data_IF_979570289600
#
_entry.id   IF_979570289600
#
_cell.length_a   1.000
_cell.length_b   1.000
_cell.length_c   1.000
_cell.angle_alpha   90.00
_cell.angle_beta   90.00
_cell.angle_gamma   90.00
#
_symmetry.space_group_name_H-M   'P 1'
#
loop_
_entity.id
_entity.type
_entity.pdbx_description
1 polymer ?
#
# COMPACT_ATOMS: atom_id res chain seq x y z
N UNK A 1 -17.42 10.82 1.24
CA UNK A 1 -16.41 11.38 2.37
C UNK A 1 -15.48 11.37 0.77
N UNK A 2 -14.88 12.33 0.66
CA UNK A 2 -13.85 12.60 -0.15
C UNK A 2 -12.91 11.99 -0.66
N UNK A 3 -12.70 11.51 -1.78
CA UNK A 3 -12.18 10.66 -2.60
C UNK A 3 -10.66 11.03 -2.48
N UNK A 4 -10.50 12.31 -2.41
CA UNK A 4 -9.37 12.79 -2.35
C UNK A 4 -8.52 13.17 -0.77
N UNK A 5 -9.21 12.82 0.30
CA UNK A 5 -8.46 12.86 1.54
C UNK A 5 -8.33 11.39 1.70
N UNK A 6 -8.94 10.32 1.29
CA UNK A 6 -8.43 9.02 1.32
C UNK A 6 -7.71 8.73 0.08
N UNK A 7 -7.32 8.93 -0.94
CA UNK A 7 -6.01 9.34 -1.92
C UNK A 7 -5.16 9.69 -1.14
N UNK A 8 -5.10 11.16 -0.81
CA UNK A 8 -3.87 11.40 -0.31
C UNK A 8 -3.12 11.13 1.50
N UNK A 9 -4.68 10.84 1.93
CA UNK A 9 -4.46 10.13 3.35
C UNK A 9 -3.59 8.60 2.99
N UNK A 10 -4.06 7.58 1.65
CA UNK A 10 -2.94 6.54 1.38
C UNK A 10 -1.90 6.87 0.93
N UNK A 11 -1.80 7.89 0.23
CA UNK A 11 0.15 8.38 -0.19
C UNK A 11 0.79 8.50 1.11
N UNK A 12 0.32 9.59 2.09
CA UNK A 12 0.76 9.75 3.17
C UNK A 12 1.50 8.48 3.83
N UNK A 13 0.59 7.36 4.10
CA UNK A 13 0.70 6.29 4.73
C UNK A 13 1.64 5.31 3.75
N UNK A 14 1.85 5.08 3.03
CA UNK A 14 2.64 4.79 1.80
C UNK A 14 4.32 5.41 1.40
N UNK A 15 4.14 6.15 2.68
CA UNK A 15 5.43 6.97 2.55
C UNK A 15 6.15 6.33 3.81
N UNK A 16 7.39 6.22 3.45
CA UNK A 16 8.26 5.83 4.04
C UNK A 16 9.31 6.88 5.43
N UNK A 17 8.80 7.78 5.34
CA UNK A 17 9.49 8.79 6.48
C UNK A 17 8.35 9.70 7.26
N UNK A 18 6.48 9.38 7.18
CA UNK A 18 5.93 9.67 8.00
C UNK A 18 6.07 9.91 9.17
N UNK A 19 6.24 7.82 9.67
CA UNK A 19 6.17 7.58 10.74
C UNK A 19 6.72 8.19 11.71
N UNK A 20 8.45 8.15 11.06
CA UNK A 20 9.62 8.43 11.70
C UNK A 20 9.42 9.77 11.79
N UNK A 21 9.20 10.83 11.05
CA UNK A 21 8.77 11.89 10.80
C UNK A 21 7.93 12.35 12.48
N UNK A 22 6.60 11.98 12.20
CA UNK A 22 5.79 11.95 13.80
C UNK A 22 6.37 11.76 14.92
N UNK A 23 6.94 10.29 14.71
CA UNK A 23 8.07 9.90 16.25
C UNK A 23 8.98 11.20 16.43
N UNK A 24 9.85 11.38 15.61
CA UNK A 24 10.65 12.64 15.64
C UNK A 24 9.78 13.47 16.74
N UNK A 25 8.81 14.26 16.05
CA UNK A 25 8.30 15.49 16.93
C UNK A 25 7.92 15.14 18.01
N UNK A 26 7.23 14.26 18.41
CA UNK A 26 6.77 13.47 19.53
C UNK A 26 7.72 13.33 20.47
N UNK A 27 9.26 12.93 19.99
CA UNK A 27 10.15 13.31 21.14
C UNK A 27 10.73 14.58 21.01
N UNK A 28 11.02 15.13 20.10
CA UNK A 28 11.32 16.54 20.56
C UNK A 28 10.15 17.38 21.24
N UNK A 29 8.44 17.05 21.31
CA UNK A 29 7.74 17.35 22.57
C UNK A 29 7.69 17.14 23.80
N UNK A 30 8.45 15.68 23.45
CA UNK A 30 8.36 15.07 25.21
C UNK A 30 9.69 15.90 25.76
N UNK A 31 11.16 16.07 25.12
CA UNK A 31 12.15 16.46 25.53
C UNK A 31 11.86 18.02 26.06
N UNK A 32 11.02 19.34 25.41
CA UNK A 32 10.56 19.90 26.66
C UNK A 32 9.75 19.73 27.71
N UNK A 33 8.30 18.89 27.41
CA UNK A 33 7.49 18.67 28.22
C UNK A 33 7.92 18.21 29.78
N UNK A 34 8.81 16.76 29.62
CA UNK A 34 9.37 16.05 30.63
C UNK A 34 10.53 17.05 31.49
N UNK A 35 11.21 17.98 31.76
CA UNK A 35 11.94 18.39 32.21
C UNK A 35 11.39 19.28 33.29
N UNK A 36 10.29 20.12 32.62
CA UNK A 36 8.85 20.80 33.31
C UNK A 36 8.37 20.08 34.10
N UNK A 37 8.17 19.00 33.74
CA UNK A 37 7.38 17.66 34.99
C UNK A 37 8.20 17.67 36.33
N UNK A 38 9.87 17.31 35.70
CA UNK A 38 10.99 17.06 36.73
C UNK A 38 10.87 18.32 38.11
N UNK A 39 10.75 19.25 37.59
CA UNK A 39 10.63 20.86 38.32
C UNK A 39 9.68 20.61 39.44
N UNK A 40 8.91 20.09 39.32
CA UNK A 40 7.41 19.95 40.01
C UNK A 40 7.60 18.73 40.63
N UNK A 41 8.30 17.74 40.75
CA UNK A 41 8.37 16.06 41.54
C UNK A 41 9.41 16.35 42.51
N UNK A 42 9.31 16.11 43.92
CA UNK A 42 10.30 16.30 45.03
C UNK A 42 11.03 15.04 44.88
N UNK A 43 12.21 15.14 44.59
CA UNK A 43 13.64 14.32 44.40
C UNK A 43 13.81 13.26 45.35
N UNK A 44 12.91 13.26 46.51
CA UNK A 44 12.58 12.94 47.81
C UNK A 44 11.98 10.93 47.26
N UNK A 45 11.47 10.81 46.03
CA UNK A 45 10.56 9.93 45.57
C UNK A 45 11.93 9.21 44.15
N UNK A 46 12.45 9.68 43.66
CA UNK A 46 13.54 9.25 42.68
C UNK A 46 15.30 9.11 43.27
N UNK A 47 15.01 8.53 44.51
CA UNK A 47 16.37 8.14 45.05
C UNK A 47 17.07 6.51 44.36
N UNK A 48 16.68 6.01 43.69
CA UNK A 48 17.16 4.92 43.05
C UNK A 48 17.42 5.18 41.46
N UNK A 49 17.47 6.13 41.63
CA UNK A 49 18.04 6.72 39.96
C UNK A 49 19.18 8.25 40.34
N UNK A 50 19.42 7.86 41.72
CA UNK A 50 20.87 9.10 41.92
C UNK A 50 22.02 9.14 40.73
N UNK A 51 21.91 10.61 40.22
CA UNK A 51 22.58 10.19 39.27
C UNK A 51 23.65 11.66 39.32
N UNK A 52 24.77 11.93 39.15
CA UNK A 52 25.52 13.11 38.57
C UNK A 52 25.23 13.67 37.41
N UNK A 53 25.65 14.78 36.95
CA UNK A 53 25.42 15.48 35.92
C UNK A 53 26.40 15.25 34.69
N UNK A 54 27.74 14.92 35.54
CA UNK A 54 28.70 14.22 34.47
C UNK A 54 27.86 12.72 33.79
N UNK A 55 27.71 12.05 34.88
CA UNK A 55 27.17 10.67 34.54
C UNK A 55 25.83 10.70 33.59
N UNK A 56 24.92 11.85 33.80
CA UNK A 56 23.79 11.81 32.94
C UNK A 56 24.18 12.58 31.48
N UNK A 57 25.21 13.34 31.36
CA UNK A 57 25.58 13.93 30.08
C UNK A 57 26.43 12.81 29.45
N UNK A 58 27.28 11.90 29.77
CA UNK A 58 27.98 10.80 29.46
C UNK A 58 26.84 9.91 28.92
N UNK A 59 25.81 8.99 29.79
CA UNK A 59 24.60 8.68 29.26
C UNK A 59 24.43 9.14 28.41
N UNK A 60 23.77 10.23 28.40
CA UNK A 60 22.86 10.51 27.13
C UNK A 60 23.57 10.52 25.66
N UNK A 61 24.78 11.22 25.80
CA UNK A 61 25.51 11.24 24.49
C UNK A 61 25.97 9.46 24.42
N UNK A 62 26.51 8.99 25.44
CA UNK A 62 26.61 7.70 24.57
C UNK A 62 25.11 7.13 24.16
N UNK A 63 24.02 7.24 24.62
CA UNK A 63 23.06 6.64 24.28
C UNK A 63 23.13 7.67 22.99
N UNK A 64 22.34 8.47 22.71
CA UNK A 64 22.68 9.24 21.12
C UNK A 64 23.58 8.74 19.88
N UNK A 65 24.80 8.72 20.59
CA UNK A 65 25.65 8.34 19.38
C UNK A 65 25.12 6.82 19.25
N UNK A 66 24.94 5.89 19.67
CA UNK A 66 24.49 4.37 19.52
C UNK A 66 23.54 4.78 18.92
N UNK A 67 22.49 5.30 19.02
CA UNK A 67 21.12 5.33 18.14
C UNK A 67 21.39 5.46 16.93
N UNK A 68 21.99 6.70 16.87
CA UNK A 68 22.48 7.45 15.41
C UNK A 68 23.26 6.28 14.61
N UNK A 69 24.42 5.62 14.88
CA UNK A 69 25.19 4.29 14.77
C UNK A 69 23.80 3.17 14.05
N UNK A 70 22.78 2.71 14.99
CA UNK A 70 21.64 1.81 14.98
C UNK A 70 20.93 2.62 14.19
N UNK A 71 20.70 3.61 13.67
CA UNK A 71 19.87 4.23 12.86
C UNK A 71 20.02 4.51 11.40
N UNK A 72 21.65 4.08 11.04
CA UNK A 72 21.93 3.97 9.87
C UNK A 72 22.33 2.77 9.63
N UNK A 73 22.44 1.90 10.48
CA UNK A 73 22.68 0.18 10.30
C UNK A 73 21.66 -0.35 9.64
N UNK A 74 20.37 0.36 10.40
CA UNK A 74 19.03 -0.54 9.86
C UNK A 74 18.66 0.12 8.84
N UNK A 75 18.97 1.39 8.26
CA UNK A 75 18.87 2.55 7.16
C UNK A 75 19.71 1.62 6.06
N UNK A 76 20.23 0.75 6.08
CA UNK A 76 21.37 0.48 5.25
C UNK A 76 21.15 -1.09 4.79
N UNK A 77 20.47 -1.51 6.28
CA UNK A 77 20.09 -3.09 5.84
C UNK A 77 18.70 -2.73 5.43
N UNK A 78 17.57 -1.91 5.29
CA UNK A 78 16.50 -1.61 4.48
C UNK A 78 16.69 -1.56 3.57
N UNK A 79 18.04 -1.00 3.05
CA UNK A 79 18.52 -0.24 1.43
C UNK A 79 18.40 -1.67 0.77
N UNK A 80 19.66 -2.55 1.19
CA UNK A 80 19.97 -3.77 0.66
C UNK A 80 18.90 -4.80 0.66
N UNK A 81 17.83 -4.73 1.45
CA UNK A 81 16.78 -5.98 1.43
C UNK A 81 16.27 -5.62 0.65
N UNK A 82 15.76 -3.96 0.12
CA UNK A 82 14.66 -3.65 -0.69
C UNK A 82 15.38 -3.81 -2.33
N UNK A 83 16.83 -3.52 -2.57
CA UNK A 83 17.62 -4.20 -3.56
C UNK A 83 17.34 -5.47 -3.96
N UNK A 84 17.78 -6.29 -2.63
CA UNK A 84 17.44 -7.82 -3.21
C UNK A 84 16.31 -8.26 -3.39
N UNK A 85 15.21 -7.72 -2.70
CA UNK A 85 13.86 -7.99 -3.18
C UNK A 85 13.25 -7.36 -4.20
N UNK A 86 13.89 -6.44 -4.81
CA UNK A 86 13.88 -5.55 -6.66
C UNK A 86 14.16 -6.54 -7.10
N UNK A 87 15.40 -7.56 -6.73
CA UNK A 87 16.49 -8.20 -7.52
C UNK A 87 15.54 -9.64 -7.83
N UNK A 88 15.10 -10.08 -6.72
CA UNK A 88 14.84 -11.12 -6.34
C UNK A 88 13.08 -11.55 -7.19
N UNK A 89 12.06 -10.38 -6.78
CA UNK A 89 10.94 -10.83 -6.28
C UNK A 89 9.77 -9.60 -7.63
N UNK A 90 10.93 -8.49 -8.47
CA UNK A 90 10.24 -7.45 -8.59
C UNK A 90 9.99 -6.29 -8.43
N UNK A 91 10.17 -5.00 -9.60
CA UNK A 91 9.34 -3.88 -8.85
C UNK A 91 8.46 -3.34 -8.57
N UNK A 92 7.24 -4.56 -8.59
CA UNK A 92 5.94 -4.87 -7.83
C UNK A 92 5.59 -4.80 -6.55
N UNK A 93 6.60 -5.72 -6.10
CA UNK A 93 6.56 -6.58 -5.28
C UNK A 93 7.21 -6.14 -3.93
N UNK A 94 7.90 -4.94 -4.16
CA UNK A 94 8.53 -3.88 -3.55
C UNK A 94 7.68 -2.87 -2.77
N UNK A 95 6.32 -2.52 -3.11
CA UNK A 95 5.71 -1.21 -2.48
C UNK A 95 5.18 -2.08 -1.34
N UNK A 96 4.68 -3.76 -1.14
CA UNK A 96 4.61 -4.33 0.30
C UNK A 96 5.61 -4.42 1.39
N UNK A 97 7.21 -4.12 0.77
CA UNK A 97 7.73 -3.36 1.55
C UNK A 97 7.87 -2.55 2.17
N UNK A 98 7.82 -1.05 1.50
CA UNK A 98 7.70 0.03 1.45
C UNK A 98 6.65 0.54 2.03
N UNK A 99 5.77 -0.24 2.49
CA UNK A 99 4.26 -0.08 3.25
C UNK A 99 4.32 -0.82 4.49
N UNK A 100 5.94 -1.33 5.04
CA UNK A 100 5.85 -1.73 5.94
C UNK A 100 6.08 -1.18 7.24
N UNK A 101 5.25 -0.88 8.17
CA UNK A 101 4.91 -0.16 9.26
C UNK A 101 6.44 -0.80 10.36
N UNK A 102 6.71 -2.30 10.54
CA UNK A 102 7.80 -2.33 11.34
C UNK A 102 8.65 -2.03 10.96
N UNK A 103 9.20 -1.57 9.54
CA UNK A 103 10.63 -0.79 9.11
C UNK A 103 10.83 0.77 9.69
N UNK A 104 9.37 1.42 9.06
CA UNK A 104 8.96 2.46 9.08
C UNK A 104 9.08 3.02 10.93
N UNK A 105 8.29 2.05 11.95
CA UNK A 105 8.25 2.27 13.26
C UNK A 105 9.34 2.16 14.02
N UNK A 106 10.97 1.20 13.54
CA UNK A 106 11.92 0.71 13.99
C UNK A 106 12.77 1.85 13.99
N UNK A 107 12.90 2.45 12.85
CA UNK A 107 13.70 3.75 12.30
C UNK A 107 12.83 4.72 12.81
N UNK A 108 12.09 5.40 13.14
CA UNK A 108 11.38 6.54 14.11
C UNK A 108 11.73 5.73 15.13
N UNK A 109 11.54 4.75 15.99
CA UNK A 109 11.97 4.48 17.59
C UNK A 109 13.69 4.91 17.75
N UNK A 110 14.46 4.79 16.82
CA UNK A 110 15.90 5.23 16.97
C UNK A 110 16.05 6.38 16.79
N UNK A 111 15.59 6.96 15.83
CA UNK A 111 15.78 8.35 15.68
C UNK A 111 15.28 9.21 16.55
N UNK A 112 14.00 8.69 16.66
CA UNK A 112 13.55 9.59 18.50
C UNK A 112 14.53 9.44 19.70
N UNK A 113 15.04 8.37 20.11
CA UNK A 113 15.19 7.97 21.23
C UNK A 113 16.55 9.21 21.25
N UNK A 114 17.32 9.12 19.79
CA UNK A 114 18.61 9.70 19.78
C UNK A 114 18.70 11.34 19.61
N UNK A 115 17.14 11.72 19.21
CA UNK A 115 17.07 12.97 19.34
C UNK A 115 16.55 13.51 20.54
N UNK A 116 15.71 12.74 21.16
CA UNK A 116 15.08 12.95 22.37
C UNK A 116 16.67 12.73 23.74
N UNK A 117 17.39 12.02 23.42
CA UNK A 117 18.81 11.88 24.02
C UNK A 117 19.56 13.61 23.82
N UNK A 118 19.80 13.99 22.73
CA UNK A 118 20.13 15.11 22.22
C UNK A 118 19.49 16.60 22.82
N UNK A 119 18.64 16.60 22.82
CA UNK A 119 17.32 17.62 23.15
C UNK A 119 17.42 17.56 24.75
N UNK A 120 17.45 16.63 25.60
CA UNK A 120 17.94 16.51 26.87
C UNK A 120 19.14 16.89 27.53
N UNK A 121 20.23 16.15 26.40
CA UNK A 121 21.43 16.60 27.00
C UNK A 121 22.03 18.03 26.75
N UNK A 122 21.55 19.38 26.21
CA UNK A 122 21.54 20.43 25.85
C UNK A 122 20.72 20.93 27.00
N UNK A 123 19.45 20.33 27.01
CA UNK A 123 19.32 21.36 28.59
C UNK A 123 20.27 20.88 29.85
N UNK A 124 20.32 20.05 30.02
CA UNK A 124 21.45 19.43 30.85
C UNK A 124 23.05 20.42 30.71
N UNK A 125 23.47 20.57 29.55
CA UNK A 125 24.52 21.23 29.60
C UNK A 125 24.30 23.14 29.62
N UNK A 126 22.43 23.61 29.36
CA UNK A 126 22.39 25.16 29.81
C UNK A 126 22.56 25.08 31.05
N UNK A 127 22.04 24.05 31.80
CA UNK A 127 21.69 24.22 33.55
C UNK A 127 22.38 23.60 34.64
N UNK A 128 23.73 23.82 34.68
CA UNK A 128 24.46 22.49 34.95
C UNK A 128 24.37 22.75 36.73
N UNK A 129 23.99 24.29 37.32
CA UNK A 129 24.14 24.45 38.96
C UNK A 129 23.20 23.70 39.27
N UNK A 130 21.80 23.32 38.60
CA UNK A 130 20.45 22.93 38.88
C UNK A 130 20.49 21.04 39.22
N UNK A 131 21.68 20.76 38.37
CA UNK A 131 21.68 18.69 38.41
C UNK A 131 20.98 18.55 37.73
N UNK A 132 20.75 17.47 36.96
CA UNK A 132 20.27 16.83 35.51
C UNK A 132 18.73 16.32 35.86
N UNK A 133 18.30 16.89 35.01
CA UNK A 133 16.51 16.32 35.27
C UNK A 133 16.34 14.74 35.17
N UNK A 134 16.18 14.16 36.25
CA UNK A 134 16.14 12.35 36.96
C UNK A 134 15.05 11.78 36.22
N UNK A 135 13.79 12.17 35.87
CA UNK A 135 12.76 11.48 35.38
C UNK A 135 13.24 11.67 34.02
N UNK A 136 13.94 12.71 33.53
CA UNK A 136 13.82 12.72 31.92
C UNK A 136 15.32 11.71 31.51
N UNK A 137 16.11 11.51 32.27
CA UNK A 137 17.56 10.78 32.10
C UNK A 137 16.80 9.06 32.02
N UNK A 138 16.13 8.94 33.08
CA UNK A 138 15.34 7.80 33.39
C UNK A 138 14.25 7.17 31.73
N UNK A 139 13.77 8.42 31.22
CA UNK A 139 12.94 8.20 30.69
C UNK A 139 13.76 7.73 28.85
N UNK A 140 15.37 8.61 29.26
CA UNK A 140 16.13 8.36 28.05
C UNK A 140 16.43 6.49 28.16
N UNK A 141 16.72 6.46 28.79
CA UNK A 141 17.42 4.77 29.37
C UNK A 141 16.12 3.62 29.14
N UNK A 142 14.73 4.00 29.33
CA UNK A 142 13.93 3.35 29.21
C UNK A 142 13.48 3.51 27.83
N UNK A 143 13.85 3.82 27.02
CA UNK A 143 13.35 4.61 25.69
C UNK A 143 14.68 3.64 24.83
N UNK A 144 15.81 3.89 25.36
CA UNK A 144 17.12 2.51 25.13
C UNK A 144 16.80 1.38 25.05
N UNK A 145 16.29 0.84 26.39
CA UNK A 145 15.99 -0.43 26.66
C UNK A 145 14.79 -0.89 25.43
N UNK A 146 13.77 -0.75 25.45
CA UNK A 146 12.90 -0.50 24.33
C UNK A 146 13.35 -0.22 22.94
N UNK A 147 14.20 0.42 22.69
CA UNK A 147 14.69 0.62 21.15
C UNK A 147 15.58 -1.09 20.83
N UNK A 148 15.96 -1.10 22.09
CA UNK A 148 17.03 -2.52 21.75
C UNK A 148 16.30 -3.46 21.27
N UNK A 149 15.18 -3.49 22.34
CA UNK A 149 13.97 -4.87 22.00
C UNK A 149 13.22 -4.88 20.52
N UNK A 150 13.40 -3.67 19.77
CA UNK A 150 12.44 -3.11 18.67
C UNK A 150 13.75 -3.60 18.15
N UNK A 151 15.04 -3.41 17.78
CA UNK A 151 16.27 -3.59 17.10
C UNK A 151 16.09 -4.87 16.98
N UNK A 152 15.79 -5.80 17.93
CA UNK A 152 16.03 -7.22 17.72
C UNK A 152 14.75 -8.08 16.91
N UNK A 153 13.50 -7.31 17.38
CA UNK A 153 12.59 -7.56 16.06
C UNK A 153 12.74 -7.25 15.38
N UNK A 154 12.94 -6.23 14.55
CA UNK A 154 13.60 -5.70 13.24
C UNK A 154 14.09 -6.52 12.67
N UNK A 155 15.22 -7.19 13.34
CA UNK A 155 16.40 -8.17 12.50
C UNK A 155 15.51 -9.55 11.93
N UNK A 156 14.57 -10.03 13.00
CA UNK A 156 13.71 -10.94 13.05
C UNK A 156 13.07 -10.44 11.77
N UNK A 157 12.29 -9.57 11.55
CA UNK A 157 11.32 -9.11 11.24
C UNK A 157 11.69 -9.17 9.32
N UNK A 158 13.04 -8.71 9.12
CA UNK A 158 13.76 -8.40 7.70
C UNK A 158 14.04 -10.25 7.56
N UNK A 159 14.57 -10.68 8.26
CA UNK A 159 15.17 -12.18 8.04
C UNK A 159 13.94 -12.59 7.48
N UNK A 160 13.02 -12.46 8.01
CA UNK A 160 11.28 -12.88 7.76
C UNK A 160 10.88 -12.96 6.24
N UNK A 161 11.17 -11.67 6.20
CA UNK A 161 10.83 -10.95 4.80
C UNK A 161 11.97 -11.06 3.53
N UNK A 162 12.89 -11.46 3.65
CA UNK A 162 13.30 -11.95 3.11
C UNK A 162 12.98 -13.69 2.28
N UNK A 163 12.23 -14.26 2.98
CA UNK A 163 11.97 -15.62 2.97
C UNK A 163 10.51 -15.61 1.95
N UNK A 164 11.31 -15.87 0.34
CA UNK A 164 10.15 -16.62 -0.55
C UNK A 164 8.97 -17.04 -0.62
N UNK A 165 8.43 -17.13 0.60
CA UNK A 165 7.33 -18.60 0.56
C UNK A 165 5.67 -16.91 1.42
N UNK A 166 6.36 -16.22 1.97
CA UNK A 166 5.79 -15.29 2.41
C UNK A 166 4.78 -14.60 1.30
N UNK A 167 5.97 -13.87 0.48
CA UNK A 167 5.51 -13.28 -0.89
C UNK A 167 4.38 -13.92 -1.78
N UNK A 168 4.81 -15.00 -2.38
CA UNK A 168 4.26 -16.30 -3.01
C UNK A 168 2.35 -16.14 -2.52
N UNK A 169 2.90 -16.95 -0.81
CA UNK A 169 1.59 -16.93 -0.41
C UNK A 169 0.73 -15.07 -0.38
N UNK A 170 1.16 -14.30 -0.15
CA UNK A 170 0.47 -13.35 -0.47
C UNK A 170 -0.17 -12.61 -1.51
N UNK A 171 0.68 -12.95 -2.70
CA UNK A 171 0.34 -12.81 -3.97
C UNK A 171 -0.86 -13.85 -4.37
N UNK A 172 -0.61 -14.96 -4.04
CA UNK A 172 -2.19 -15.88 -4.29
C UNK A 172 -3.46 -15.63 -3.27
N UNK A 173 -2.95 -15.07 -2.24
CA UNK A 173 -4.05 -14.73 -1.41
C UNK A 173 -4.88 -13.21 -2.26
N UNK A 174 -4.46 -12.61 -3.00
CA UNK A 174 -4.90 -11.34 -3.52
C UNK A 174 -5.41 -11.82 -5.39
N UNK A 175 -4.80 -12.92 -5.38
CA UNK A 175 -5.47 -13.68 -6.92
C UNK A 175 -6.82 -14.12 -5.82
N UNK A 176 -6.93 -15.20 -4.95
CA UNK A 176 -8.02 -15.74 -4.67
C UNK A 176 -8.86 -14.61 -3.96
N UNK A 177 -8.69 -13.40 -3.27
CA UNK A 177 -9.38 -12.53 -3.43
C UNK A 177 -10.00 -11.63 -4.32
N UNK A 178 -9.36 -11.27 -5.93
CA UNK A 178 -9.74 -10.79 -6.72
C UNK A 178 -10.20 -11.62 -7.59
N UNK A 179 -10.50 -13.06 -7.52
CA UNK A 179 -11.73 -14.13 -8.16
C UNK A 179 -12.68 -14.33 -6.81
N UNK A 180 -12.58 -14.05 -5.35
CA UNK A 180 -13.88 -14.01 -5.00
C UNK A 180 -14.96 -12.52 -5.26
N UNK A 181 -14.54 -11.31 -5.16
CA UNK A 181 -14.74 -10.03 -5.58
C UNK A 181 -15.11 -9.93 -6.81
N UNK A 182 -14.64 -10.51 -7.59
CA UNK A 182 -14.77 -10.23 -9.43
C UNK A 182 -16.20 -11.16 -9.99
N UNK A 183 -15.86 -12.63 -9.18
CA UNK A 183 -16.78 -13.92 -9.21
C UNK A 183 -17.40 -14.43 -8.64
N UNK A 184 -18.09 -14.19 -7.75
CA UNK A 184 -18.67 -14.37 -6.76
C UNK A 184 -19.71 -15.56 -6.28
N UNK A 185 -19.70 -16.09 -7.70
CA UNK A 185 -20.75 -17.82 -7.79
C UNK A 185 -20.21 -18.52 -7.14
N UNK A 186 -20.50 -19.63 -6.41
CA UNK A 186 -20.13 -21.06 -6.00
C UNK A 186 -20.60 -22.28 -7.15
N UNK A 187 -20.43 -23.11 -7.01
CA UNK A 187 -21.69 -24.61 -7.44
C UNK A 187 -22.67 -24.53 -6.19
N UNK A 188 -24.12 -24.11 -7.62
CA UNK A 188 -25.09 -25.18 -6.70
C UNK A 188 -26.10 -24.11 -7.27
N UNK A 189 -27.23 -24.65 -8.50
CA UNK A 189 -27.83 -23.96 -8.92
C UNK A 189 -28.09 -23.67 -10.70
N UNK A 190 -28.21 -24.49 -11.53
CA UNK A 190 -28.22 -24.17 -12.94
C UNK A 190 -29.55 -23.40 -13.12
N UNK A 191 -28.81 -22.09 -14.21
CA UNK A 191 -29.88 -21.09 -14.51
C UNK A 191 -30.41 -21.52 -16.25
N UNK A 192 -31.42 -21.53 -16.44
CA UNK A 192 -32.14 -21.94 -17.37
C UNK A 192 -32.17 -20.87 -18.29
N UNK A 193 -31.62 -19.52 -18.64
CA UNK A 193 -31.77 -18.87 -19.79
C UNK A 193 -30.70 -18.25 -20.53
N UNK A 194 -29.27 -18.70 -20.18
CA UNK A 194 -28.17 -18.32 -20.69
C UNK A 194 -27.96 -18.39 -22.18
N UNK A 195 -29.19 -19.28 -23.30
CA UNK A 195 -28.92 -19.31 -24.55
C UNK A 195 -29.75 -18.13 -24.73
N UNK A 196 -30.93 -17.67 -24.49
CA UNK A 196 -31.80 -16.83 -24.59
C UNK A 196 -31.40 -15.10 -24.42
N UNK A 197 -30.34 -14.82 -23.51
CA UNK A 197 -29.88 -13.32 -23.17
C UNK A 197 -28.52 -13.21 -24.22
N UNK A 198 -27.50 -14.34 -24.85
CA UNK A 198 -26.45 -13.75 -25.61
C UNK A 198 -27.09 -13.16 -27.01
N UNK A 199 -28.01 -14.23 -26.98
CA UNK A 199 -29.04 -13.96 -29.24
C UNK A 199 -29.85 -12.63 -28.50
N UNK A 200 -29.90 -12.03 -27.20
CA UNK A 200 -30.66 -10.74 -27.15
C UNK A 200 -29.98 -9.49 -27.11
N UNK A 201 -28.69 -9.73 -26.26
CA UNK A 201 -27.42 -8.98 -26.72
C UNK A 201 -27.09 -8.22 -28.02
N UNK A 202 -26.94 -9.37 -29.10
CA UNK A 202 -26.83 -9.83 -30.03
C UNK A 202 -27.41 -8.57 -30.99
N UNK A 203 -28.67 -9.22 -31.01
CA UNK A 203 -29.83 -8.07 -31.15
C UNK A 203 -30.42 -6.82 -30.95
N UNK A 204 -30.29 -6.90 -29.63
CA UNK A 204 -30.33 -5.40 -29.29
C UNK A 204 -29.10 -4.59 -29.96
N UNK A 205 -27.48 -5.33 -29.82
CA UNK A 205 -26.30 -4.37 -30.37
C UNK A 205 -27.09 -4.17 -32.25
N UNK A 206 -27.39 -4.90 -33.18
CA UNK A 206 -27.86 -4.97 -34.39
C UNK A 206 -29.22 -3.71 -34.62
N UNK A 207 -30.04 -3.61 -32.90
CA UNK A 207 -31.13 -2.74 -33.69
C UNK A 207 -30.28 -1.17 -32.79
N UNK A 208 -29.21 -1.22 -32.41
CA UNK A 208 -28.39 -0.23 -32.13
C UNK A 208 -27.83 0.42 -33.48
N UNK A 209 -27.80 1.42 -34.06
CA UNK A 209 -27.73 1.93 -35.30
C UNK A 209 -26.46 2.37 -35.50
N UNK A 210 -26.36 2.03 -36.82
CA UNK A 210 -24.53 2.26 -37.10
C UNK A 210 -23.67 3.98 -36.24
N UNK A 211 -24.58 4.85 -36.17
CA UNK A 211 -24.37 6.06 -35.59
C UNK A 211 -24.16 6.14 -33.79
N UNK A 212 -22.78 6.26 -33.65
CA UNK A 212 -22.24 6.53 -32.11
C UNK A 212 -21.45 7.56 -31.85
N UNK A 213 -21.57 7.97 -30.98
CA UNK A 213 -20.17 8.84 -30.72
C UNK A 213 -18.99 8.21 -29.96
N UNK A 214 -18.26 8.28 -30.07
CA UNK A 214 -16.49 8.03 -29.13
C UNK A 214 -16.45 8.91 -28.63
N UNK A 215 -16.74 8.61 -26.61
CA UNK A 215 -16.08 8.95 -25.80
C UNK A 215 -14.45 8.57 -25.78
N UNK A 216 -13.77 9.38 -25.68
CA UNK A 216 -12.14 9.34 -25.38
C UNK A 216 -11.66 9.99 -24.00
N UNK A 217 -10.97 9.08 -23.67
CA UNK A 217 -10.16 9.14 -22.94
C UNK A 217 -9.54 10.52 -21.93
N UNK A 218 -9.83 11.18 -21.04
CA UNK A 218 -9.14 12.23 -20.67
C UNK A 218 -7.34 12.27 -20.25
N UNK A 219 -7.38 10.88 -19.83
CA UNK A 219 -5.85 10.41 -19.34
C UNK A 219 -5.33 9.62 -20.19
N UNK A 220 -3.60 9.38 -19.62
CA UNK A 220 -3.14 8.56 -19.55
C UNK A 220 -2.75 7.14 -18.81
N UNK A 221 -3.07 6.01 -18.97
CA UNK A 221 -2.30 5.16 -18.34
C UNK A 221 -3.30 3.84 -18.30
N UNK A 222 -3.11 3.15 -17.37
CA UNK A 222 -3.67 1.67 -17.30
C UNK A 222 -5.52 1.97 -16.49
N UNK A 223 -6.43 1.70 -16.78
CA UNK A 223 -7.60 1.22 -16.11
C UNK A 223 -7.61 0.64 -15.29
N UNK A 224 -7.60 0.99 -13.65
CA UNK A 224 -7.61 0.49 -12.69
C UNK A 224 -8.85 -0.08 -12.27
N UNK A 225 -9.62 0.41 -12.33
CA UNK A 225 -11.07 0.64 -12.14
C UNK A 225 -12.29 1.40 -12.91
N UNK A 226 -13.45 0.61 -13.20
CA UNK A 226 -14.65 1.20 -13.73
C UNK A 226 -15.66 0.98 -12.55
N UNK A 227 -16.28 2.15 -12.12
CA UNK A 227 -17.66 2.12 -11.55
C UNK A 227 -18.65 1.96 -12.33
N UNK A 228 -19.24 0.66 -12.44
CA UNK A 228 -20.13 0.11 -13.17
C UNK A 228 -21.67 0.77 -12.12
N UNK A 229 -21.60 0.64 -11.26
CA UNK A 229 -23.24 1.56 -10.81
C UNK A 229 -23.01 3.03 -11.60
N UNK A 230 -22.02 3.98 -11.49
CA UNK A 230 -21.65 5.26 -11.49
C UNK A 230 -22.35 5.57 -13.43
N UNK A 231 -21.77 4.17 -13.78
CA UNK A 231 -21.68 4.36 -15.40
C UNK A 231 -23.71 3.40 -15.44
N UNK A 232 -24.05 2.84 -14.96
CA UNK A 232 -25.46 2.55 -14.77
C UNK A 232 -26.41 3.71 -14.80
N UNK A 233 -26.25 4.53 -13.86
CA UNK A 233 -27.09 5.52 -13.01
C UNK A 233 -26.79 6.93 -14.60
N UNK A 234 -25.39 7.04 -15.26
CA UNK A 234 -25.48 7.76 -16.30
C UNK A 234 -26.26 7.16 -17.79
N UNK A 235 -26.50 6.12 -17.84
CA UNK A 235 -27.23 5.31 -18.73
C UNK A 235 -28.88 5.63 -18.57
N UNK A 236 -28.61 4.94 -17.30
CA UNK A 236 -30.36 5.15 -17.19
C UNK A 236 -31.24 6.47 -17.08
N UNK A 237 -30.53 7.60 -16.24
CA UNK A 237 -30.88 9.37 -16.05
C UNK A 237 -31.12 9.65 -17.72
N UNK A 238 -30.24 9.35 -18.55
CA UNK A 238 -30.25 9.83 -19.83
C UNK A 238 -30.68 9.29 -20.97
N UNK A 239 -31.44 7.74 -20.95
CA UNK A 239 -31.91 6.95 -22.07
C UNK A 239 -30.52 6.53 -22.79
N UNK A 240 -29.19 6.17 -21.80
CA UNK A 240 -28.12 5.78 -23.02
C UNK A 240 -27.95 4.72 -23.11
N UNK A 241 -27.44 4.20 -24.17
CA UNK A 241 -26.21 2.48 -24.57
C UNK A 241 -25.13 3.51 -24.54
N UNK A 242 -24.26 2.28 -23.76
CA UNK A 242 -22.85 2.76 -23.62
C UNK A 242 -21.90 1.01 -23.49
N UNK A 243 -21.17 1.53 -24.26
CA UNK A 243 -20.81 0.25 -25.01
C UNK A 243 -18.85 0.59 -24.36
N UNK A 244 -18.07 -0.26 -23.73
CA UNK A 244 -17.12 0.06 -23.01
C UNK A 244 -16.16 -0.99 -24.16
N UNK A 245 -15.16 -0.30 -24.74
CA UNK A 245 -14.42 -0.36 -25.29
C UNK A 245 -12.42 -1.29 -24.87
N UNK A 246 -12.77 -0.59 -23.34
CA UNK A 246 -11.70 -1.00 -22.71
C UNK A 246 -12.21 -1.16 -21.69
N UNK A 247 -11.26 -2.57 -20.60
CA UNK A 247 -11.52 -2.76 -19.28
C UNK A 247 -10.36 -2.47 -18.31
N UNK A 248 -10.25 -2.71 -16.96
CA UNK A 248 -9.48 -2.78 -16.51
C UNK A 248 -8.16 -3.36 -16.44
N UNK A 249 -7.27 -2.99 -16.99
CA UNK A 249 -6.18 -3.68 -17.11
C UNK A 249 -5.27 -3.22 -18.31
N UNK A 250 -6.40 -2.43 -19.37
CA UNK A 250 -5.92 -2.20 -20.55
C UNK A 250 -5.17 -0.63 -20.40
N UNK A 251 -4.06 -0.24 -21.35
CA UNK A 251 -3.42 1.12 -21.31
C UNK A 251 -4.56 1.71 -22.41
N UNK A 252 -4.30 2.99 -22.05
CA UNK A 252 -5.18 4.04 -22.76
C UNK A 252 -4.61 5.22 -22.89
N UNK A 253 -4.21 5.93 -24.07
CA UNK A 253 -3.93 6.96 -24.37
C UNK A 253 -4.60 8.40 -24.00
N UNK A 254 -4.50 9.51 -23.48
CA UNK A 254 -5.26 10.90 -23.99
C UNK A 254 -5.65 11.28 -25.20
N UNK A 255 -6.92 11.12 -25.16
CA UNK A 255 -8.32 11.05 -26.08
C UNK A 255 -8.12 9.64 -27.60
N UNK A 256 -7.73 8.52 -26.57
CA UNK A 256 -7.74 7.51 -26.98
C UNK A 256 -9.01 7.03 -26.45
N UNK A 257 -9.79 5.72 -27.98
CA UNK A 257 -11.19 5.72 -27.18
C UNK A 257 -11.45 4.84 -26.29
N UNK A 258 -12.39 5.05 -25.33
CA UNK A 258 -13.15 4.70 -23.94
C UNK A 258 -14.29 3.95 -24.00
N UNK A 259 -14.94 4.15 -24.57
CA UNK A 259 -16.54 3.97 -25.18
C UNK A 259 -17.10 4.24 -25.94
N UNK A 260 -17.85 3.64 -26.85
CA UNK A 260 -18.99 3.60 -27.69
C UNK A 260 -20.61 4.14 -27.70
N UNK A 261 -20.85 5.26 -27.58
CA UNK A 261 -22.03 5.87 -27.15
C UNK A 261 -23.48 5.95 -27.63
N UNK A 262 -24.49 5.34 -27.48
CA UNK A 262 -25.73 5.67 -28.75
C UNK A 262 -26.89 6.63 -28.09
N UNK A 263 -27.75 7.05 -28.63
CA UNK A 263 -29.13 7.93 -28.05
C UNK A 263 -28.44 9.27 -27.54
N UNK A 264 -27.25 9.86 -27.76
CA UNK A 264 -26.93 11.22 -27.01
C UNK A 264 -27.42 12.52 -28.32
N UNK A 265 -27.41 13.40 -27.40
CA UNK A 265 -26.97 14.55 -28.28
C UNK A 265 -25.91 15.26 -28.50
N UNK A 266 -26.08 15.82 -29.63
CA UNK A 266 -25.05 16.52 -29.69
C UNK A 266 -24.14 17.75 -28.25
N UNK A 267 -24.99 18.34 -28.18
CA UNK A 267 -25.22 19.31 -27.14
C UNK A 267 -24.88 18.62 -25.79
N UNK A 268 -25.42 17.71 -25.27
CA UNK A 268 -24.71 16.42 -24.49
C UNK A 268 -23.84 15.79 -24.51
N UNK A 269 -23.15 15.65 -24.96
CA UNK A 269 -21.96 15.05 -25.41
C UNK A 269 -20.56 15.35 -24.39
N UNK A 270 -20.43 16.45 -24.75
CA UNK A 270 -19.41 16.95 -23.88
C UNK A 270 -19.85 16.89 -22.28
N UNK A 271 -20.64 16.45 -21.30
CA UNK A 271 -21.92 16.17 -20.34
C UNK A 271 -21.11 14.49 -20.23
N UNK A 272 -21.53 14.27 -21.27
CA UNK A 272 -21.78 12.74 -21.46
C UNK A 272 -19.96 12.56 -20.83
N UNK A 273 -19.19 12.47 -22.28
CA UNK A 273 -17.98 12.30 -21.72
C UNK A 273 -17.32 12.86 -20.12
N UNK A 274 -17.47 13.42 -20.04
CA UNK A 274 -16.78 14.19 -18.92
C UNK A 274 -17.52 13.11 -17.36
N UNK A 275 -18.47 13.12 -17.15
CA UNK A 275 -19.12 11.78 -16.51
C UNK A 275 -18.68 10.43 -16.77
N UNK A 276 -18.43 10.05 -18.01
CA UNK A 276 -18.03 8.55 -18.36
C UNK A 276 -16.24 9.19 -17.68
N UNK A 277 -16.05 9.97 -17.89
CA UNK A 277 -14.37 9.84 -17.40
C UNK A 277 -14.34 9.76 -16.23
N UNK A 278 -15.06 10.62 -15.08
CA UNK A 278 -15.16 10.88 -13.75
C UNK A 278 -15.59 9.48 -13.21
N UNK A 279 -16.08 7.99 -14.23
CA UNK A 279 -16.82 6.78 -13.93
C UNK A 279 -15.21 5.43 -13.70
N UNK A 280 -14.47 6.28 -14.53
CA UNK A 280 -13.24 5.29 -14.89
C UNK A 280 -11.66 6.07 -14.12
N UNK A 281 -11.31 5.12 -13.45
CA UNK A 281 -9.89 5.24 -12.56
C UNK A 281 -8.98 4.78 -13.40
N UNK A 282 -8.47 6.15 -13.57
CA UNK A 282 -6.76 5.88 -14.37
C UNK A 282 -5.47 5.88 -13.58
N UNK A 283 -4.58 5.06 -14.02
CA UNK A 283 -3.50 5.26 -13.06
C UNK A 283 -2.12 4.68 -13.53
N UNK A 284 -1.22 4.93 -13.30
CA UNK A 284 0.46 4.70 -13.69
C UNK A 284 0.84 3.22 -14.21
N UNK A 285 0.05 2.19 -13.21
CA UNK A 285 0.05 0.51 -13.39
C UNK A 285 -1.04 0.21 -13.20
N UNK A 286 -1.08 -0.68 -13.51
CA UNK A 286 -1.96 -2.14 -13.42
C UNK A 286 -2.12 -2.29 -12.09
N UNK A 287 -3.36 -3.02 -11.53
CA UNK A 287 -4.00 -3.13 -10.10
C UNK A 287 -4.99 -4.42 -10.20
N UNK A 288 -4.38 -4.73 -8.98
CA UNK A 288 -5.27 -6.36 -9.30
C UNK A 288 -6.88 -6.37 -8.57
N UNK A 289 -7.22 -4.69 -8.24
CA UNK A 289 -8.46 -3.93 -7.84
C UNK A 289 -9.83 -4.85 -8.89
N UNK A 290 -9.49 -5.19 -9.91
CA UNK A 290 -10.61 -5.16 -11.02
C UNK A 290 -10.13 -6.21 -12.51
N UNK A 291 -8.58 -6.66 -11.87
CA UNK A 291 -7.80 -6.88 -13.36
C UNK A 291 -7.40 -8.25 -12.65
N UNK A 292 -7.81 -9.33 -12.48
CA UNK A 292 -7.64 -10.72 -12.14
C UNK A 292 -6.11 -10.78 -13.11
N UNK A 293 -6.16 -10.66 -14.31
CA UNK A 293 -4.98 -11.49 -15.29
C UNK A 293 -3.62 -10.32 -14.45
N UNK A 294 -3.68 -9.07 -13.93
CA UNK A 294 -2.94 -8.51 -13.03
C UNK A 294 -2.21 -9.10 -12.23
N UNK A 295 -3.01 -9.56 -11.07
CA UNK A 295 -2.41 -11.16 -10.09
C UNK A 295 -2.05 -12.07 -10.85
N UNK A 296 -2.32 -12.77 -11.58
CA UNK A 296 -1.86 -13.93 -12.61
C UNK A 296 -0.17 -13.19 -12.94
N UNK A 297 -0.57 -12.27 -14.15
CA UNK A 297 0.83 -12.12 -14.52
C UNK A 297 2.12 -11.87 -12.64
N UNK A 298 1.30 -10.80 -11.85
CA UNK A 298 2.41 -10.94 -10.59
C UNK A 298 3.03 -12.73 -10.41
N UNK A 299 2.06 -13.59 -10.18
CA UNK A 299 2.81 -14.99 -10.18
C UNK A 299 3.49 -15.51 -10.88
N UNK A 300 3.31 -15.27 -12.38
CA UNK A 300 4.00 -15.60 -13.31
C UNK A 300 5.76 -14.61 -13.58
N UNK A 301 5.60 -13.68 -13.29
CA UNK A 301 6.48 -12.93 -13.14
C UNK A 301 7.47 -13.34 -12.09
N UNK A 302 7.06 -13.63 -10.52
CA UNK A 302 7.87 -14.50 -9.40
C UNK A 302 8.29 -16.02 -10.54
N UNK A 303 7.30 -16.72 -10.80
CA UNK A 303 7.77 -17.95 -11.26
C UNK A 303 9.09 -17.48 -12.33
N UNK A 304 8.82 -16.51 -13.34
CA UNK A 304 10.00 -17.06 -14.44
C UNK A 304 11.29 -16.33 -13.99
N UNK A 305 11.15 -15.49 -12.44
CA UNK A 305 12.46 -14.36 -12.13
C UNK A 305 12.82 -15.37 -11.29
N UNK A 306 12.49 -16.48 -10.29
CA UNK A 306 12.87 -17.59 -9.37
C UNK A 306 13.51 -18.66 -10.53
N UNK A 307 13.58 -18.80 -11.59
CA UNK A 307 13.82 -19.58 -12.96
C UNK A 307 15.12 -18.88 -13.62
N UNK A 308 15.11 -17.76 -13.32
CA UNK A 308 16.94 -16.62 -13.75
C UNK A 308 17.88 -17.34 -13.20
N UNK A 309 18.97 -17.50 -14.02
CA UNK A 309 20.12 -18.02 -14.13
C UNK A 309 20.83 -17.30 -12.82
N UNK A 310 20.51 -16.48 -12.38
CA UNK A 310 20.73 -14.98 -10.46
C UNK A 310 20.29 -15.92 -9.75
N UNK A 311 18.82 -16.56 -9.53
CA UNK A 311 18.09 -17.09 -8.69
C UNK A 311 18.49 -18.85 -8.62
N UNK A 312 17.98 -19.01 -9.87
CA UNK A 312 17.58 -21.02 -9.59
C UNK A 312 17.35 -21.31 -9.02
N UNK A 313 15.76 -20.82 -8.29
CA UNK A 313 14.96 -21.16 -7.70
C UNK A 313 14.24 -22.09 -8.05
N UNK A 314 14.08 -23.23 -8.39
CA UNK A 314 12.88 -24.86 -8.95
C UNK A 314 11.56 -23.97 -7.95
N UNK A 315 11.85 -24.82 -6.77
CA UNK A 315 10.90 -24.75 -5.50
C UNK A 315 10.26 -23.56 -5.61
N UNK A 316 10.65 -22.31 -5.47
CA UNK A 316 9.76 -21.23 -5.93
C UNK A 316 9.14 -21.34 -7.40
N UNK A 317 9.66 -21.50 -8.14
CA UNK A 317 8.50 -21.41 -9.45
C UNK A 317 7.78 -22.76 -8.89
N UNK A 318 7.90 -23.71 -8.57
CA UNK A 318 6.70 -25.04 -8.79
C UNK A 318 5.74 -24.47 -7.47
N UNK A 319 5.91 -23.85 -6.80
CA UNK A 319 4.35 -23.48 -5.32
C UNK A 319 3.69 -22.42 -6.39
N UNK A 320 4.35 -21.40 -7.07
CA UNK A 320 3.88 -20.60 -8.23
C UNK A 320 3.18 -21.02 -8.87
N UNK A 321 3.65 -22.17 -9.92
CA UNK A 321 3.24 -23.12 -10.36
C UNK A 321 1.32 -23.61 -9.68
N UNK A 322 1.53 -24.63 -8.51
CA UNK A 322 0.49 -24.85 -8.04
C UNK A 322 -0.55 -24.39 -7.21
N UNK A 323 0.00 -22.72 -6.72
CA UNK A 323 -1.17 -21.77 -6.84
C UNK A 323 -1.77 -20.97 -7.97
N UNK A 324 -0.91 -21.18 -9.07
CA UNK A 324 -1.95 -20.61 -10.52
C UNK A 324 -2.89 -21.47 -10.47
N UNK A 325 -2.52 -23.28 -10.45
CA UNK A 325 -3.60 -24.32 -11.11
C UNK A 325 -4.57 -24.32 -10.07
N UNK A 326 -4.61 -23.84 -8.47
CA UNK A 326 -5.29 -23.78 -7.57
C UNK A 326 -6.48 -22.85 -8.03
N UNK A 327 -5.78 -21.63 -8.51
CA UNK A 327 -6.91 -20.67 -9.29
C UNK A 327 -7.56 -20.55 -10.39
N UNK A 328 -6.74 -21.72 -11.45
CA UNK A 328 -7.69 -21.70 -12.77
C UNK A 328 -8.75 -22.63 -12.49
N UNK A 329 -8.35 -23.58 -11.39
CA UNK A 329 -9.36 -24.64 -10.34
C UNK A 329 -10.60 -23.61 -10.02
N UNK A 330 -10.17 -23.00 -8.92
CA UNK A 330 -11.52 -22.24 -8.94
C UNK A 330 -12.28 -21.47 -9.64
N UNK A 331 -11.69 -20.63 -11.06
CA UNK A 331 -11.97 -19.47 -11.84
C UNK A 331 -13.08 -20.84 -12.52
N UNK A 332 -12.88 -21.69 -12.80
CA UNK A 332 -13.42 -22.73 -13.65
C UNK A 332 -14.84 -22.96 -12.73
N UNK A 333 -14.71 -23.28 -11.79
CA UNK A 333 -16.02 -23.53 -11.26
C UNK A 333 -17.26 -21.91 -11.31
N UNK A 334 -16.02 -20.57 -11.56
CA UNK A 334 -17.00 -19.25 -11.50
C UNK A 334 -17.69 -19.34 -12.87
N UNK A 335 -18.88 -18.90 -12.84
CA UNK A 335 -19.38 -17.76 -14.49
C UNK A 335 -19.12 -16.89 -14.13
N UNK A 336 -18.31 -16.50 -15.97
CA UNK A 336 -18.21 -15.13 -16.41
C UNK A 336 -19.20 -14.28 -16.01
N UNK A 337 -18.65 -12.66 -15.74
CA UNK A 337 -19.57 -11.64 -15.76
C UNK A 337 -20.66 -11.51 -17.12
N UNK A 338 -21.50 -11.32 -16.90
CA UNK A 338 -22.30 -10.98 -18.36
C UNK A 338 -22.03 -9.71 -18.65
N UNK A 339 -22.05 -9.93 -20.37
CA UNK A 339 -21.12 -8.44 -20.81
C UNK A 339 -22.57 -7.40 -21.22
N UNK A 340 -23.49 -8.06 -20.64
CA UNK A 340 -24.20 -7.02 -20.96
C UNK A 340 -25.04 -6.66 -19.09
N UNK A 341 -25.63 -5.19 -19.20
CA UNK A 341 -26.17 -4.82 -17.98
C UNK A 341 -27.32 -4.10 -18.36
N UNK A 342 -28.65 -4.43 -17.87
CA UNK A 342 -30.16 -3.76 -18.17
C UNK A 342 -30.34 -3.20 -16.69
N UNK A 343 -31.25 -1.86 -16.92
CA UNK A 343 -32.18 -1.95 -15.45
C UNK A 343 -33.55 -2.48 -15.98
#
# INVERSE_FOLDING_TARGET
MNAYLINLWDRLRTSFWFVPAVMGIVAVAASFALPVVDERVDDRYLTWIDTTTLAARSTLSAIAGAMMTVTGTVFSITVVTLSLTSQQFGPRLLRTFMDDFITQFSMGAFLSTGLYCLMILRIVEEHEEIGPPLISVAVAVLLTLFSMSVLIYYIHHVALAIQAPHVIVAVARDLDHSIDRLFPQHIGQPADDDELDETRAAEQQRQLGEVFHMACCDREGYIQAIDAVGLMHLATSRDLVIQLRKRPGHFVSREGPLAEVWNVSDNELGDVERQLNECVIVGRRRTPRQDVECAIGELVEVAVRALSAGINDPHTAISCIDRLGAAMGRLAERRPPRPLRCD
#
